data_IF_920696457703
#
_entry.id   IF_920696457703
#
_cell.length_a   1.000
_cell.length_b   1.000
_cell.length_c   1.000
_cell.angle_alpha   90.00
_cell.angle_beta   90.00
_cell.angle_gamma   90.00
#
_symmetry.space_group_name_H-M   'P 1'
#
loop_
_entity.id
_entity.type
_entity.pdbx_description
1 polymer ?
#
# COMPACT_ATOMS: atom_id res chain seq x y z
N UNK A 1 -44.60 18.61 -23.01
CA UNK A 1 -45.48 19.66 -22.12
C UNK A 1 -45.09 19.78 -21.00
N UNK A 2 -44.73 20.77 -20.26
CA UNK A 2 -44.12 21.21 -18.69
C UNK A 2 -43.38 20.86 -18.41
N UNK A 3 -42.17 21.91 -18.23
CA UNK A 3 -41.23 22.55 -17.45
C UNK A 3 -41.53 23.03 -16.90
N UNK A 4 -40.64 22.60 -15.73
CA UNK A 4 -40.84 23.50 -13.83
C UNK A 4 -39.57 24.06 -13.78
N UNK A 5 -39.99 25.17 -13.72
CA UNK A 5 -38.80 26.12 -13.66
C UNK A 5 -38.77 26.41 -11.81
N UNK A 6 -37.70 26.61 -11.32
CA UNK A 6 -37.21 26.38 -10.05
C UNK A 6 -36.18 27.99 -9.74
N UNK A 7 -37.14 28.70 -8.92
CA UNK A 7 -36.15 29.91 -8.91
C UNK A 7 -35.26 29.97 -7.61
N UNK A 8 -34.50 30.37 -8.14
CA UNK A 8 -33.25 30.64 -7.03
C UNK A 8 -33.09 32.20 -6.38
N UNK A 9 -33.47 32.13 -4.95
CA UNK A 9 -33.58 33.34 -4.45
C UNK A 9 -31.80 33.61 -3.83
N UNK A 10 -31.42 34.92 -3.98
CA UNK A 10 -30.16 35.87 -3.70
C UNK A 10 -30.62 36.27 -2.49
N UNK A 11 -29.74 35.86 -1.36
CA UNK A 11 -30.20 36.99 -0.11
C UNK A 11 -28.18 37.80 0.08
N UNK A 12 -28.28 38.52 -0.66
CA UNK A 12 -27.13 39.45 0.22
C UNK A 12 -27.59 39.73 2.02
N UNK A 13 -26.61 39.71 2.47
CA UNK A 13 -26.14 39.99 3.46
C UNK A 13 -24.67 41.07 3.53
N UNK A 14 -24.79 41.71 3.57
CA UNK A 14 -23.53 42.85 4.24
C UNK A 14 -23.56 43.05 5.71
N UNK A 15 -22.42 42.50 6.67
CA UNK A 15 -22.30 43.16 7.63
C UNK A 15 -20.94 42.82 8.21
N UNK A 16 -20.39 44.56 7.80
CA UNK A 16 -18.97 44.67 8.15
C UNK A 16 -19.03 44.58 9.12
N UNK A 17 -18.01 43.36 10.14
CA UNK A 17 -17.58 44.01 11.86
C UNK A 17 -16.34 43.85 11.96
N UNK A 18 -14.98 43.97 12.26
CA UNK A 18 -14.11 44.04 12.35
C UNK A 18 -13.88 43.46 13.90
N UNK A 19 -13.39 42.52 14.21
CA UNK A 19 -12.93 41.61 15.34
C UNK A 19 -11.43 41.09 15.47
N UNK A 20 -10.51 41.99 15.70
CA UNK A 20 -9.36 41.31 16.06
C UNK A 20 -9.48 40.48 17.42
N UNK A 21 -9.34 38.95 17.04
CA UNK A 21 -9.50 38.17 18.28
C UNK A 21 -8.27 38.03 18.41
N UNK A 22 -7.42 38.37 19.48
CA UNK A 22 -6.12 38.26 19.98
C UNK A 22 -6.09 36.30 20.26
N UNK A 23 -5.15 35.96 19.29
CA UNK A 23 -4.81 34.26 19.39
C UNK A 23 -4.28 34.20 20.83
N UNK A 24 -4.60 34.06 21.52
CA UNK A 24 -4.26 33.65 23.26
C UNK A 24 -3.70 32.61 23.18
N UNK A 25 -2.32 32.21 23.54
CA UNK A 25 -1.48 31.33 23.63
C UNK A 25 -1.73 30.38 24.09
N UNK A 26 -2.10 28.96 24.03
CA UNK A 26 -3.06 27.84 25.11
C UNK A 26 -1.98 28.04 26.35
N UNK A 27 -2.13 27.42 27.44
CA UNK A 27 -1.72 27.69 28.61
C UNK A 27 -0.68 26.32 28.29
N UNK A 28 0.30 26.62 29.35
CA UNK A 28 1.02 25.18 29.49
C UNK A 28 -0.03 23.90 29.70
N UNK A 29 -1.16 24.19 30.71
CA UNK A 29 -2.02 23.38 31.41
C UNK A 29 -2.72 22.55 30.10
N UNK A 30 -2.85 23.16 29.09
CA UNK A 30 -3.60 23.13 27.48
C UNK A 30 -3.16 22.28 26.57
N UNK A 31 -1.13 22.38 26.86
CA UNK A 31 -0.67 21.24 26.33
C UNK A 31 -0.24 20.13 26.82
N UNK A 32 0.18 19.86 28.47
CA UNK A 32 0.11 18.86 28.74
C UNK A 32 -1.01 17.84 28.52
N UNK A 33 -2.58 18.91 28.57
CA UNK A 33 -3.45 18.27 28.55
C UNK A 33 -3.71 17.19 27.20
N UNK A 34 -2.95 17.86 26.30
CA UNK A 34 -3.84 17.76 24.70
C UNK A 34 -2.79 16.56 24.69
N UNK A 35 -1.30 16.42 25.14
CA UNK A 35 -0.01 15.47 25.17
C UNK A 35 -0.90 14.00 25.77
N UNK A 36 -1.54 14.31 27.64
CA UNK A 36 -2.24 12.91 28.01
C UNK A 36 -3.10 12.43 26.83
N UNK A 37 -3.87 13.42 26.03
CA UNK A 37 -5.08 12.93 25.36
C UNK A 37 -4.71 12.30 24.03
N UNK A 38 -3.31 12.65 23.82
CA UNK A 38 -2.45 12.14 22.78
C UNK A 38 -2.06 10.05 23.20
N UNK A 39 -1.63 10.34 24.19
CA UNK A 39 -0.54 9.17 24.39
C UNK A 39 -2.34 8.10 25.04
N UNK A 40 -3.35 8.72 25.55
CA UNK A 40 -4.30 7.84 25.74
C UNK A 40 -5.57 7.29 24.39
N UNK A 41 -5.56 8.34 22.88
CA UNK A 41 -5.51 7.85 21.94
C UNK A 41 -4.75 6.71 21.12
N UNK A 42 -3.27 7.08 21.38
CA UNK A 42 -2.20 5.79 20.90
C UNK A 42 -2.43 4.60 21.71
N UNK A 43 -2.80 4.77 23.13
CA UNK A 43 -3.04 3.57 23.92
C UNK A 43 -4.64 2.65 23.24
N UNK A 44 -5.76 3.37 23.32
CA UNK A 44 -6.58 3.04 22.97
C UNK A 44 -7.10 2.47 21.49
N UNK A 45 -6.03 3.16 20.51
CA UNK A 45 -5.29 2.56 19.10
C UNK A 45 -5.29 1.47 19.18
N UNK A 46 -3.42 1.00 20.03
CA UNK A 46 -3.64 0.26 20.40
C UNK A 46 -4.05 -1.01 20.94
N UNK A 47 -4.62 -0.66 21.53
CA UNK A 47 -6.04 -1.57 22.00
C UNK A 47 -6.62 -2.74 21.11
N UNK A 48 -7.01 -1.51 20.58
CA UNK A 48 -8.23 -1.67 18.78
C UNK A 48 -7.27 -2.52 17.99
N UNK A 49 -5.63 -2.45 18.18
CA UNK A 49 -4.98 -3.08 16.98
C UNK A 49 -5.16 -4.52 17.48
N UNK A 50 -4.92 -4.82 18.50
CA UNK A 50 -4.92 -6.13 19.68
C UNK A 50 -6.16 -6.78 19.65
N UNK A 51 -7.34 -5.76 19.49
CA UNK A 51 -8.56 -6.85 19.30
C UNK A 51 -8.80 -7.28 17.71
N UNK A 52 -7.85 -6.58 16.59
CA UNK A 52 -7.81 -7.13 15.52
C UNK A 52 -6.93 -8.30 14.88
N UNK A 53 -6.13 -8.55 15.86
CA UNK A 53 -5.34 -9.80 15.45
C UNK A 53 -5.74 -10.55 16.56
N UNK A 54 -6.36 -11.65 15.55
CA UNK A 54 -6.90 -12.85 16.60
C UNK A 54 -5.51 -14.23 17.39
N UNK A 55 -5.69 -14.11 18.68
CA UNK A 55 -4.40 -15.05 18.96
C UNK A 55 -5.16 -16.91 18.71
N UNK A 56 -4.38 -17.51 17.89
CA UNK A 56 -4.80 -18.46 18.08
C UNK A 56 -3.69 -19.44 18.59
N UNK A 57 -4.07 -20.65 19.69
CA UNK A 57 -3.53 -21.53 20.55
C UNK A 57 -3.60 -23.12 19.91
N UNK A 58 -4.18 -23.42 19.05
CA UNK A 58 -4.40 -24.43 18.56
C UNK A 58 -4.75 -24.64 17.33
N UNK A 59 -5.02 -25.90 16.66
CA UNK A 59 -4.89 -25.99 15.23
C UNK A 59 -6.71 -25.66 15.09
N UNK A 60 -7.78 -26.26 15.75
CA UNK A 60 -8.99 -26.15 15.70
C UNK A 60 -9.50 -24.19 15.46
N UNK A 61 -8.53 -23.76 15.91
CA UNK A 61 -9.05 -22.44 16.33
C UNK A 61 -8.15 -21.19 14.84
N UNK A 62 -7.04 -21.92 14.20
CA UNK A 62 -6.32 -21.81 13.06
C UNK A 62 -7.67 -21.86 12.11
N UNK A 63 -8.29 -23.49 11.80
CA UNK A 63 -9.36 -23.77 10.88
C UNK A 63 -9.76 -22.75 10.78
N UNK A 64 -10.53 -22.61 11.89
CA UNK A 64 -11.80 -21.90 12.41
C UNK A 64 -11.52 -20.18 12.03
N UNK A 65 -10.80 -19.60 12.02
CA UNK A 65 -9.67 -18.82 11.19
C UNK A 65 -9.83 -18.70 9.81
N UNK A 66 -9.25 -19.69 9.43
CA UNK A 66 -9.29 -19.51 8.04
C UNK A 66 -10.58 -20.07 7.10
N UNK A 67 -11.61 -21.00 7.78
CA UNK A 67 -13.09 -21.26 7.34
C UNK A 67 -13.71 -19.30 7.36
N UNK A 68 -13.28 -18.97 8.33
CA UNK A 68 -14.25 -17.56 8.40
C UNK A 68 -13.80 -16.74 7.55
N UNK A 69 -12.51 -16.56 7.29
CA UNK A 69 -11.70 -15.68 6.24
C UNK A 69 -12.46 -16.04 4.75
N UNK A 70 -12.42 -17.24 4.67
CA UNK A 70 -12.69 -17.73 2.85
C UNK A 70 -11.86 -17.47 2.18
N UNK A 71 -12.03 -16.43 0.89
CA UNK A 71 -11.59 -16.01 -0.04
C UNK A 71 -10.26 -15.11 0.17
N UNK A 72 -10.96 -14.35 1.39
CA UNK A 72 -9.86 -13.27 2.30
C UNK A 72 -7.70 -13.63 2.67
N UNK A 73 -7.48 -12.84 2.40
CA UNK A 73 -6.15 -13.10 2.95
C UNK A 73 -5.92 -13.59 4.44
N UNK A 74 -5.59 -14.40 4.94
CA UNK A 74 -4.96 -14.19 6.22
C UNK A 74 -3.19 -14.50 6.84
N UNK A 75 -3.43 -13.81 7.10
CA UNK A 75 -1.63 -13.24 7.52
C UNK A 75 -2.05 -13.92 9.22
N UNK A 76 -0.88 -15.36 9.06
CA UNK A 76 0.01 -15.61 10.59
C UNK A 76 0.87 -15.18 11.02
N UNK A 77 1.08 -14.93 12.12
CA UNK A 77 2.29 -14.33 12.62
C UNK A 77 2.71 -15.76 13.79
N UNK A 78 3.66 -16.01 13.48
CA UNK A 78 4.02 -17.11 14.70
C UNK A 78 5.47 -16.69 15.11
N UNK A 79 5.06 -16.10 16.41
CA UNK A 79 6.28 -15.35 17.27
C UNK A 79 6.77 -15.93 18.83
N UNK A 80 7.85 -15.58 18.91
CA UNK A 80 8.57 -16.32 20.38
C UNK A 80 8.72 -14.89 21.42
N UNK A 81 8.64 -15.12 22.40
CA UNK A 81 9.08 -14.00 23.59
C UNK A 81 10.72 -14.06 23.79
N UNK A 82 10.95 -15.74 23.17
CA UNK A 82 12.45 -15.73 23.55
C UNK A 82 13.38 -16.33 22.77
N UNK A 83 12.70 -16.51 21.54
CA UNK A 83 13.93 -16.96 20.17
C UNK A 83 13.34 -15.69 19.27
N UNK A 84 14.41 -14.80 18.87
CA UNK A 84 14.52 -13.74 17.50
C UNK A 84 15.51 -14.60 16.10
N UNK A 85 15.06 -14.77 15.30
CA UNK A 85 16.30 -15.08 14.16
C UNK A 85 16.66 -14.25 13.37
N UNK A 86 17.02 -14.10 12.48
CA UNK A 86 17.55 -12.87 11.46
C UNK A 86 17.72 -11.82 11.78
N UNK A 87 17.66 -11.52 13.60
CA UNK A 87 18.07 -10.00 14.14
C UNK A 87 19.36 -9.41 13.79
N UNK A 88 19.64 -8.09 13.06
CA UNK A 88 20.82 -7.94 12.50
C UNK A 88 21.90 -7.97 13.36
N UNK A 89 22.81 -8.70 12.95
CA UNK A 89 24.10 -8.68 13.44
C UNK A 89 25.06 -9.64 14.63
N UNK A 90 26.16 -9.98 13.40
CA UNK A 90 27.33 -10.85 14.15
C UNK A 90 27.76 -10.09 15.44
N UNK A 91 27.16 -9.11 15.73
CA UNK A 91 28.19 -8.07 16.84
C UNK A 91 26.77 -7.67 18.27
N UNK A 92 25.26 -8.20 17.59
CA UNK A 92 24.19 -7.90 18.79
C UNK A 92 24.10 -8.64 19.73
N UNK A 93 24.36 -8.57 20.85
CA UNK A 93 23.55 -9.29 22.09
C UNK A 93 22.32 -9.88 21.98
N UNK A 94 21.94 -10.61 22.53
CA UNK A 94 20.53 -11.28 22.69
C UNK A 94 19.36 -10.47 22.93
N UNK A 95 19.49 -9.57 23.48
CA UNK A 95 18.50 -8.21 23.63
C UNK A 95 18.04 -7.31 22.28
N UNK A 96 19.29 -7.18 21.49
CA UNK A 96 19.34 -6.14 20.14
C UNK A 96 18.26 -7.12 19.02
N UNK A 97 18.60 -8.51 18.82
CA UNK A 97 18.13 -9.28 18.60
C UNK A 97 16.31 -9.50 18.37
N UNK A 98 16.15 -9.36 20.07
CA UNK A 98 15.09 -9.41 20.59
C UNK A 98 14.54 -8.19 20.10
N UNK A 99 15.07 -7.01 20.00
CA UNK A 99 14.13 -5.50 19.53
C UNK A 99 14.13 -5.77 17.94
N UNK A 100 14.89 -6.75 17.32
CA UNK A 100 14.27 -6.45 15.95
C UNK A 100 13.04 -7.15 15.82
N UNK A 101 12.97 -8.17 16.20
CA UNK A 101 11.58 -8.88 16.41
C UNK A 101 10.17 -7.57 16.56
N UNK A 102 10.20 -6.93 17.83
CA UNK A 102 9.70 -6.10 18.33
C UNK A 102 9.00 -5.00 18.00
N UNK A 103 10.16 -4.37 17.26
CA UNK A 103 10.07 -3.47 16.05
C UNK A 103 9.32 -4.13 15.13
N UNK A 104 9.42 -5.46 14.69
CA UNK A 104 8.69 -5.99 13.53
C UNK A 104 7.48 -6.36 13.77
N UNK A 105 6.98 -6.87 14.84
CA UNK A 105 5.65 -6.75 15.62
C UNK A 105 5.16 -5.34 15.68
N UNK A 106 5.78 -4.38 16.21
CA UNK A 106 5.14 -3.13 15.99
C UNK A 106 4.44 -2.59 14.67
N UNK A 107 5.40 -3.11 13.69
CA UNK A 107 5.42 -2.65 11.81
C UNK A 107 3.93 -3.85 11.86
N UNK A 108 4.17 -4.69 11.81
CA UNK A 108 2.43 -5.44 11.70
C UNK A 108 1.37 -5.11 12.39
N UNK A 109 2.08 -4.50 13.84
CA UNK A 109 0.10 -4.13 14.36
C UNK A 109 -0.45 -2.82 13.57
N UNK A 110 1.02 -1.77 12.74
CA UNK A 110 0.50 -1.06 11.82
C UNK A 110 -0.40 -0.95 10.37
N UNK A 111 0.45 -2.43 9.45
CA UNK A 111 0.10 -2.73 8.88
C UNK A 111 -1.55 -3.00 9.07
N UNK A 112 -1.67 -3.93 10.23
CA UNK A 112 -3.13 -4.65 10.47
C UNK A 112 -3.93 -3.54 10.12
N UNK A 113 -3.51 -2.30 11.13
CA UNK A 113 -4.81 -1.12 10.90
C UNK A 113 -5.22 -0.63 9.60
N UNK A 114 -4.06 -0.54 8.85
CA UNK A 114 -4.50 0.08 7.28
C UNK A 114 -5.33 -1.25 6.22
N UNK A 115 -4.52 -2.46 6.44
CA UNK A 115 -5.54 -3.51 6.10
C UNK A 115 -6.61 -4.13 6.13
N UNK A 116 -7.73 -3.85 6.02
CA UNK A 116 -8.94 -4.18 6.14
C UNK A 116 -9.34 -5.60 6.00
N UNK A 117 -8.86 -6.01 4.57
CA UNK A 117 -9.36 -6.87 3.48
C UNK A 117 -8.62 -7.83 4.40
N UNK A 118 -7.71 -8.18 5.21
CA UNK A 118 -7.07 -8.89 5.98
C UNK A 118 -7.15 -9.72 6.89
N UNK A 119 -7.44 -10.66 7.56
CA UNK A 119 -7.25 -11.28 8.72
C UNK A 119 -5.80 -11.58 9.04
N UNK A 120 -5.81 -11.06 10.61
CA UNK A 120 -4.67 -11.11 11.20
C UNK A 120 -4.48 -11.52 12.58
N UNK A 121 -3.83 -13.06 12.23
CA UNK A 121 -3.75 -13.97 13.64
C UNK A 121 -2.27 -14.28 13.96
N UNK A 122 -2.12 -14.73 15.24
CA UNK A 122 -0.62 -14.41 16.00
C UNK A 122 -0.97 -15.53 17.10
N UNK A 123 0.32 -16.34 16.95
CA UNK A 123 0.41 -17.59 17.83
C UNK A 123 2.20 -17.21 18.64
N UNK A 124 1.95 -17.02 19.86
CA UNK A 124 2.81 -16.98 20.77
C UNK A 124 3.53 -18.82 21.51
N UNK A 125 4.56 -18.68 21.06
CA UNK A 125 4.72 -20.31 20.97
C UNK A 125 5.29 -20.08 22.46
N UNK A 126 5.32 -19.41 23.78
CA UNK A 126 5.99 -19.15 24.64
C UNK A 126 4.99 -19.29 25.54
N UNK A 127 4.26 -19.03 25.57
CA UNK A 127 2.86 -19.31 26.35
C UNK A 127 1.96 -20.18 26.99
N UNK A 128 2.28 -21.17 25.72
CA UNK A 128 1.12 -22.65 25.62
C UNK A 128 1.77 -23.51 24.89
N UNK A 129 1.66 -25.04 25.86
CA UNK A 129 2.06 -26.11 25.00
C UNK A 129 1.19 -26.18 23.67
N UNK A 130 0.07 -25.99 23.96
CA UNK A 130 -0.86 -26.57 22.46
C UNK A 130 0.05 -25.62 21.23
N UNK A 131 -0.02 -23.97 21.80
CA UNK A 131 0.95 -23.16 20.38
C UNK A 131 1.77 -23.82 20.03
N UNK A 132 3.04 -24.34 20.73
CA UNK A 132 3.90 -24.91 20.44
C UNK A 132 3.65 -26.14 19.71
N UNK A 133 2.86 -26.97 20.01
CA UNK A 133 2.59 -28.03 19.09
C UNK A 133 2.46 -27.72 17.78
N UNK A 134 1.69 -26.80 17.49
CA UNK A 134 0.65 -26.13 16.31
C UNK A 134 1.85 -25.71 15.61
N UNK A 135 2.53 -24.54 16.11
CA UNK A 135 3.72 -24.57 15.16
C UNK A 135 4.84 -25.50 14.58
N UNK A 136 4.85 -26.59 15.14
CA UNK A 136 5.68 -27.88 14.69
C UNK A 136 4.82 -28.41 13.57
N UNK A 137 3.59 -28.29 13.60
CA UNK A 137 2.62 -29.03 13.15
C UNK A 137 2.33 -28.12 12.00
N UNK A 138 2.72 -26.93 11.68
CA UNK A 138 2.89 -26.15 10.79
C UNK A 138 3.98 -25.77 10.21
N UNK A 139 5.51 -27.08 10.68
CA UNK A 139 6.61 -26.68 9.98
C UNK A 139 7.57 -25.63 10.41
N UNK A 140 6.85 -24.67 11.46
CA UNK A 140 7.80 -24.05 11.86
C UNK A 140 9.08 -24.29 12.86
N UNK A 141 10.43 -23.51 12.40
CA UNK A 141 11.49 -24.14 13.10
C UNK A 141 12.15 -22.73 13.67
N UNK A 142 11.80 -21.69 13.37
CA UNK A 142 12.61 -20.10 13.95
C UNK A 142 11.54 -19.10 13.43
N UNK A 143 11.76 -18.71 14.99
CA UNK A 143 10.72 -17.84 14.92
C UNK A 143 11.37 -16.04 14.68
N UNK A 144 10.89 -15.13 14.48
CA UNK A 144 9.42 -14.99 13.84
C UNK A 144 9.29 -15.67 12.46
N UNK A 145 7.69 -16.53 12.08
CA UNK A 145 7.59 -16.70 11.09
C UNK A 145 6.21 -16.47 10.46
N UNK A 146 5.90 -15.65 8.94
CA UNK A 146 5.15 -14.91 8.72
C UNK A 146 4.72 -15.94 7.37
N UNK A 147 3.21 -16.79 7.92
CA UNK A 147 2.37 -17.20 6.85
C UNK A 147 1.00 -16.75 6.22
N UNK A 148 1.19 -17.00 4.68
CA UNK A 148 -0.20 -16.11 4.58
C UNK A 148 -0.69 -17.21 3.78
N UNK A 149 -2.11 -17.79 3.93
CA UNK A 149 -3.77 -18.10 3.65
C UNK A 149 -4.40 -17.39 2.64
N UNK A 150 -4.37 -18.43 1.78
CA UNK A 150 -5.88 -17.75 1.03
C UNK A 150 -6.81 -19.19 0.52
N UNK A 151 -8.01 -19.24 0.79
CA UNK A 151 -8.63 -20.00 0.50
C UNK A 151 -8.39 -21.02 1.41
N UNK A 152 -7.98 -21.07 2.66
CA UNK A 152 -7.51 -22.23 3.89
C UNK A 152 -5.64 -22.96 3.12
N UNK A 153 -4.80 -22.35 1.96
CA UNK A 153 -3.92 -22.87 2.21
C UNK A 153 -2.99 -21.52 2.28
N UNK A 154 -1.78 -22.47 2.35
CA UNK A 154 -0.29 -21.43 2.86
C UNK A 154 -0.20 -21.59 1.09
N UNK A 155 -0.17 -19.84 0.69
CA UNK A 155 0.59 -19.25 -0.33
C UNK A 155 1.79 -18.62 -0.26
N UNK A 156 2.24 -18.26 0.75
CA UNK A 156 3.33 -17.87 1.06
C UNK A 156 4.24 -17.87 2.52
N UNK A 157 5.33 -17.89 2.62
CA UNK A 157 6.35 -17.97 3.89
C UNK A 157 7.14 -16.63 4.05
N UNK A 158 7.36 -16.06 4.98
CA UNK A 158 8.58 -15.68 5.55
C UNK A 158 8.61 -16.05 6.56
N UNK A 159 10.69 -15.94 6.88
CA UNK A 159 10.95 -16.28 8.03
C UNK A 159 12.25 -15.17 8.55
N UNK A 160 11.89 -14.76 9.88
CA UNK A 160 13.14 -13.94 10.50
C UNK A 160 12.83 -12.59 10.53
N UNK A 161 13.00 -11.85 11.28
CA UNK A 161 13.48 -10.69 11.25
C UNK A 161 14.98 -9.70 11.11
N UNK A 162 15.52 -9.91 9.80
CA UNK A 162 16.32 -9.75 9.32
C UNK A 162 16.06 -8.28 8.45
N UNK A 163 17.19 -7.47 8.23
CA UNK A 163 16.72 -6.25 7.79
C UNK A 163 15.77 -6.41 6.22
N UNK A 164 14.74 -5.24 6.12
CA UNK A 164 14.52 -5.43 5.63
C UNK A 164 12.72 -6.33 5.47
N UNK A 165 12.86 -7.21 6.58
CA UNK A 165 11.86 -8.03 6.73
C UNK A 165 10.52 -7.31 6.40
N UNK A 166 10.41 -6.44 7.35
CA UNK A 166 9.04 -5.26 7.39
C UNK A 166 8.50 -4.60 5.93
N UNK A 167 9.66 -4.59 5.23
CA UNK A 167 9.08 -4.21 3.90
C UNK A 167 8.24 -5.25 2.94
N UNK A 168 9.61 -7.08 3.08
CA UNK A 168 8.31 -7.98 2.48
C UNK A 168 7.42 -8.31 2.70
N UNK A 169 7.09 -8.22 4.39
CA UNK A 169 5.99 -8.20 4.86
C UNK A 169 4.96 -8.04 4.25
N UNK A 170 5.02 -6.63 4.31
CA UNK A 170 4.34 -5.38 3.83
C UNK A 170 3.79 -5.16 2.41
N UNK A 171 5.11 -5.75 1.49
CA UNK A 171 4.86 -5.62 0.16
C UNK A 171 3.94 -7.31 0.09
N UNK A 172 3.99 -8.16 0.69
CA UNK A 172 3.25 -9.57 0.90
C UNK A 172 2.21 -9.19 0.96
N UNK A 173 1.18 -8.61 1.96
CA UNK A 173 0.11 -8.07 2.58
C UNK A 173 -0.06 -6.97 1.41
N UNK A 174 -0.10 -6.33 1.10
CA UNK A 174 -0.61 -5.29 -0.11
C UNK A 174 -0.36 -6.21 -1.83
N UNK A 175 0.08 -7.56 -1.84
CA UNK A 175 0.32 -8.14 -3.18
C UNK A 175 -0.72 -9.55 -3.16
N UNK A 176 -0.92 -9.81 -2.00
CA UNK A 176 -1.94 -10.84 -1.59
C UNK A 176 -3.24 -10.47 -1.30
N UNK A 177 -3.00 -9.33 -0.87
CA UNK A 177 -4.46 -8.71 -0.27
C UNK A 177 -4.78 -7.31 -1.29
N UNK A 178 -5.99 -6.47 -1.18
CA UNK A 178 -6.80 -5.40 -1.96
C UNK A 178 -6.72 -4.31 -1.47
N UNK A 179 -5.65 -3.96 -0.44
CA UNK A 179 -5.38 -2.77 0.43
C UNK A 179 -3.87 -2.35 0.39
N UNK A 180 -3.31 -1.40 0.15
CA UNK A 180 -2.57 -0.65 0.47
C UNK A 180 -2.29 0.05 1.40
N UNK A 181 -1.08 0.60 1.71
CA UNK A 181 -0.66 1.98 2.90
C UNK A 181 -1.59 3.01 2.42
N UNK A 182 -2.06 3.36 3.86
CA UNK A 182 -3.32 4.47 4.02
C UNK A 182 -5.00 3.90 3.16
N UNK A 183 -4.98 2.85 3.78
CA UNK A 183 -5.99 2.38 3.09
C UNK A 183 -6.67 2.25 1.34
N UNK A 184 -5.62 2.47 0.72
CA UNK A 184 -5.84 1.98 -0.78
C UNK A 184 -6.38 1.43 -1.05
N UNK A 185 -7.81 0.89 -2.01
CA UNK A 185 -8.11 -0.45 -2.47
C UNK A 185 -6.91 -0.07 -3.95
N UNK A 186 -6.18 -1.83 -3.99
CA UNK A 186 -6.03 -1.77 -5.27
C UNK A 186 -6.55 -2.03 -6.80
N UNK A 187 -7.72 -2.63 -6.30
CA UNK A 187 -8.89 -2.54 -7.43
C UNK A 187 -9.86 -1.17 -7.85
N UNK A 188 -9.24 -0.08 -7.07
CA UNK A 188 -9.62 1.21 -8.02
C UNK A 188 -8.88 1.65 -9.17
N UNK A 189 -7.29 1.00 -9.20
CA UNK A 189 -6.54 1.17 -10.39
C UNK A 189 -6.28 0.41 -11.06
N UNK A 190 -6.38 -1.37 -10.83
CA UNK A 190 -6.31 -2.27 -11.19
C UNK A 190 -7.21 -2.93 -11.71
N UNK A 191 -7.61 -3.53 -12.64
CA UNK A 191 -8.96 -4.72 -12.74
C UNK A 191 -8.24 -5.74 -12.77
N UNK A 192 -8.97 -6.94 -12.13
CA UNK A 192 -8.11 -8.18 -12.15
C UNK A 192 -8.87 -9.10 -13.66
N UNK A 193 -8.26 -9.51 -14.19
CA UNK A 193 -8.73 -10.45 -15.18
C UNK A 193 -8.38 -11.78 -15.17
N UNK A 194 -9.21 -12.94 -15.33
CA UNK A 194 -9.30 -14.38 -15.25
C UNK A 194 -9.32 -15.09 -16.16
N UNK A 195 -9.53 -14.80 -17.56
CA UNK A 195 -10.46 -15.15 -18.49
C UNK A 195 -10.11 -14.34 -19.86
N UNK A 196 -10.18 -15.23 -20.80
CA UNK A 196 -9.55 -13.97 -22.61
C UNK A 196 -10.89 -13.43 -22.48
N UNK A 197 -12.43 -13.86 -22.31
CA UNK A 197 -13.32 -13.17 -22.20
C UNK A 197 -13.41 -11.56 -21.73
N UNK A 198 -12.74 -11.60 -19.98
CA UNK A 198 -11.98 -10.71 -19.72
C UNK A 198 -11.15 -9.48 -19.66
N UNK A 199 -10.23 -10.22 -20.38
CA UNK A 199 -8.98 -9.36 -21.18
C UNK A 199 -9.86 -8.81 -22.52
N UNK A 200 -10.44 -9.11 -23.08
CA UNK A 200 -11.14 -8.64 -24.39
C UNK A 200 -12.07 -7.70 -23.93
N UNK A 201 -12.71 -7.72 -23.02
CA UNK A 201 -13.87 -6.45 -22.24
C UNK A 201 -12.78 -5.65 -21.82
N UNK A 202 -11.35 -5.76 -20.98
CA UNK A 202 -10.83 -4.96 -20.58
C UNK A 202 -10.35 -3.82 -22.23
N UNK A 203 -10.02 -4.95 -22.83
CA UNK A 203 -9.05 -3.95 -23.82
C UNK A 203 -10.26 -3.00 -24.64
N UNK A 204 -11.56 -3.07 -25.04
CA UNK A 204 -12.88 -3.04 -25.22
C UNK A 204 -13.26 -1.18 -25.02
N UNK A 205 -12.88 -1.87 -23.27
CA UNK A 205 -13.84 -1.05 -22.36
C UNK A 205 -13.17 0.39 -22.58
N UNK A 206 -13.85 1.84 -23.19
CA UNK A 206 -13.31 2.92 -23.45
C UNK A 206 -12.61 3.29 -21.74
N UNK A 207 -11.59 4.11 -22.04
CA UNK A 207 -11.03 4.63 -20.74
C UNK A 207 -12.17 5.21 -20.08
N UNK A 208 -12.60 5.45 -18.56
CA UNK A 208 -13.01 6.24 -18.09
C UNK A 208 -13.25 7.68 -17.42
N UNK A 209 -13.80 8.33 -18.41
CA UNK A 209 -13.35 9.87 -17.26
C UNK A 209 -13.52 9.89 -15.93
N UNK A 210 -12.75 9.54 -15.39
CA UNK A 210 -12.22 9.98 -13.72
C UNK A 210 -11.87 11.04 -13.30
N UNK A 211 -13.29 11.50 -12.98
CA UNK A 211 -12.92 12.77 -12.19
C UNK A 211 -12.99 11.97 -10.67
N UNK A 212 -12.18 11.89 -10.59
CA UNK A 212 -11.15 11.37 -9.00
C UNK A 212 -11.31 12.45 -8.22
N UNK A 213 -12.19 13.17 -7.12
CA UNK A 213 -12.73 13.96 -6.37
C UNK A 213 -11.32 14.03 -5.50
N UNK A 214 -10.42 15.32 -5.48
CA UNK A 214 -9.22 15.11 -4.74
C UNK A 214 -7.85 14.83 -4.86
N UNK A 215 -7.95 14.39 -6.35
CA UNK A 215 -6.32 14.04 -7.14
C UNK A 215 -6.29 14.92 -8.11
N UNK A 216 -5.29 16.42 -8.18
CA UNK A 216 -5.25 16.84 -9.53
C UNK A 216 -4.24 15.31 -10.13
N UNK A 217 -4.54 14.82 -10.54
CA UNK A 217 -4.48 13.86 -11.96
C UNK A 217 -3.75 15.19 -13.11
N UNK A 218 -1.99 14.86 -13.15
CA UNK A 218 -1.62 15.68 -14.28
C UNK A 218 -2.73 15.51 -15.50
N UNK A 219 -3.13 16.48 -15.94
CA UNK A 219 -4.29 16.70 -17.36
C UNK A 219 -3.53 15.66 -17.99
N UNK A 220 -4.11 14.65 -18.06
CA UNK A 220 -3.91 13.64 -19.66
C UNK A 220 -5.00 14.25 -19.99
N UNK A 221 -3.95 14.88 -21.61
CA UNK A 221 -4.30 15.07 -22.47
C UNK A 221 -5.41 13.91 -23.22
N UNK A 222 -6.39 13.98 -24.02
CA UNK A 222 -6.86 12.63 -23.94
C UNK A 222 -6.22 11.96 -25.28
N UNK A 223 -5.76 10.60 -25.01
CA UNK A 223 -4.98 10.12 -26.28
C UNK A 223 -6.05 9.56 -26.91
N UNK A 224 -6.14 9.73 -28.35
CA UNK A 224 -6.82 9.10 -29.17
C UNK A 224 -6.61 7.61 -29.39
N UNK A 225 -5.98 6.81 -29.15
CA UNK A 225 -5.21 5.56 -28.51
C UNK A 225 -5.85 4.99 -26.88
N UNK A 226 -6.43 3.96 -27.05
CA UNK A 226 -6.68 3.32 -26.17
C UNK A 226 -5.33 2.17 -25.30
N UNK A 227 -4.45 3.03 -24.32
CA UNK A 227 -3.73 2.26 -24.04
C UNK A 227 -3.91 1.48 -22.43
N UNK A 228 -3.09 -0.08 -22.30
CA UNK A 228 -3.63 -1.00 -21.66
C UNK A 228 -2.20 -1.56 -20.87
N UNK A 229 -2.02 -2.08 -19.87
CA UNK A 229 -0.98 -2.77 -19.45
C UNK A 229 -1.76 -3.96 -18.49
N UNK A 230 -1.08 -4.72 -19.07
CA UNK A 230 -1.24 -6.38 -17.94
C UNK A 230 -0.13 -6.77 -17.32
N UNK A 231 -0.25 -6.72 -15.71
CA UNK A 231 0.67 -7.04 -14.74
C UNK A 231 0.24 -8.73 -15.07
N UNK A 232 0.78 -9.77 -15.74
CA UNK A 232 0.94 -11.09 -15.64
C UNK A 232 1.74 -11.41 -14.17
N UNK A 233 1.14 -12.00 -13.12
CA UNK A 233 1.99 -12.56 -12.02
C UNK A 233 1.15 -13.91 -11.57
N UNK A 234 1.72 -13.98 -10.44
CA UNK A 234 1.46 -16.03 -9.85
C UNK A 234 0.67 -16.00 -8.62
N UNK A 235 0.08 -16.55 -7.68
CA UNK A 235 -0.51 -16.47 -6.29
C UNK A 235 0.47 -17.23 -5.63
N UNK A 236 0.87 -18.84 -6.28
CA UNK A 236 1.59 -19.42 -5.12
C UNK A 236 2.74 -19.79 -5.32
N UNK A 237 3.70 -19.69 -4.45
CA UNK A 237 5.43 -19.36 -4.35
C UNK A 237 5.35 -18.58 -5.22
N UNK A 238 5.01 -17.41 -5.28
CA UNK A 238 5.28 -16.07 -5.98
C UNK A 238 6.89 -15.84 -5.85
N UNK A 239 7.50 -15.61 -6.75
CA UNK A 239 8.98 -14.85 -7.06
C UNK A 239 8.76 -13.67 -6.20
N UNK A 240 10.08 -13.38 -5.61
CA UNK A 240 10.18 -12.29 -4.40
C UNK A 240 9.77 -10.68 -5.36
N UNK A 241 10.26 -11.27 -6.57
CA UNK A 241 10.43 -9.78 -7.78
C UNK A 241 8.78 -9.39 -7.84
N UNK A 242 7.62 -10.50 -7.71
CA UNK A 242 6.34 -10.21 -7.84
C UNK A 242 6.03 -9.42 -6.72
N UNK A 243 6.18 -9.39 -5.73
CA UNK A 243 5.79 -8.81 -4.50
C UNK A 243 6.54 -7.55 -4.25
N UNK A 244 7.93 -7.67 -4.85
CA UNK A 244 8.66 -6.17 -4.32
C UNK A 244 8.43 -5.17 -5.56
N UNK A 245 8.04 -5.43 -6.72
CA UNK A 245 7.71 -4.73 -8.09
C UNK A 245 6.21 -4.23 -7.61
N UNK A 246 5.38 -4.65 -7.32
CA UNK A 246 3.89 -4.68 -6.94
C UNK A 246 3.70 -3.00 -6.31
N UNK A 247 4.41 -2.72 -5.63
CA UNK A 247 3.63 -1.36 -4.54
C UNK A 247 4.33 -0.43 -6.00
N UNK A 248 5.39 -0.46 -6.85
CA UNK A 248 5.13 0.68 -7.81
C UNK A 248 4.44 0.51 -8.89
N UNK A 249 3.67 -1.00 -9.56
CA UNK A 249 3.07 -0.76 -10.43
C UNK A 249 1.37 -0.20 -9.64
N UNK A 250 0.88 -0.16 -8.09
CA UNK A 250 -0.18 0.41 -8.05
C UNK A 250 0.14 2.05 -8.24
N UNK A 251 1.19 2.60 -7.80
CA UNK A 251 1.87 3.91 -8.01
C UNK A 251 1.60 4.44 -9.36
N UNK A 252 2.24 3.13 -10.53
CA UNK A 252 2.02 3.64 -11.56
C UNK A 252 0.69 3.78 -12.10
N UNK A 253 -0.61 2.33 -11.75
CA UNK A 253 -1.29 2.45 -12.18
C UNK A 253 -2.57 3.75 -12.00
N UNK A 254 -2.06 4.59 -10.38
CA UNK A 254 -2.85 5.60 -9.89
C UNK A 254 -2.42 6.52 -10.74
N UNK A 255 -0.81 6.71 -10.89
CA UNK A 255 -0.22 8.15 -11.32
C UNK A 255 -0.31 8.27 -12.89
N UNK A 256 -1.22 7.26 -13.76
CA UNK A 256 -1.28 7.16 -15.43
C UNK A 256 -2.56 7.04 -15.36
N UNK A 257 -3.38 7.13 -14.47
CA UNK A 257 -5.16 6.97 -14.52
C UNK A 257 -5.85 8.20 -15.34
N UNK A 258 -6.44 7.47 -16.32
CA UNK A 258 -7.26 8.53 -17.10
C UNK A 258 -6.31 8.72 -18.40
N UNK A 259 -4.60 7.94 -18.69
CA UNK A 259 -4.11 7.70 -20.09
C UNK A 259 -3.79 6.35 -20.58
N UNK A 260 -3.86 5.30 -19.09
CA UNK A 260 -3.14 4.52 -19.58
C UNK A 260 -3.95 3.35 -18.64
N UNK A 261 -5.00 2.37 -18.82
CA UNK A 261 -5.52 1.51 -17.94
C UNK A 261 -4.28 0.26 -17.39
N UNK A 262 -4.61 -0.32 -16.36
CA UNK A 262 -4.22 -1.37 -15.72
C UNK A 262 -5.19 -2.27 -15.41
N UNK A 263 -4.47 -3.78 -16.00
CA UNK A 263 -5.09 -4.76 -15.19
C UNK A 263 -4.35 -5.88 -14.57
N UNK A 264 -4.95 -7.03 -13.70
CA UNK A 264 -3.71 -7.85 -13.11
C UNK A 264 -4.19 -9.21 -13.44
N UNK A 265 -3.54 -10.10 -14.31
CA UNK A 265 -3.81 -11.28 -14.19
C UNK A 265 -2.67 -12.34 -13.43
N UNK A 266 -3.44 -12.99 -12.37
CA UNK A 266 -2.93 -14.41 -11.68
C UNK A 266 -2.65 -15.83 -12.26
N UNK A 267 -1.67 -16.12 -12.81
CA UNK A 267 -1.43 -16.90 -14.27
C UNK A 267 -2.27 -18.55 -13.64
N UNK A 268 -1.91 -18.27 -12.00
CA UNK A 268 -2.26 -19.99 -11.23
C UNK A 268 -3.44 -19.85 -10.43
N UNK A 269 -4.18 -18.49 -10.66
CA UNK A 269 -5.30 -18.58 -9.79
C UNK A 269 -6.64 -19.41 -10.16
N UNK A 270 -6.89 -20.01 -11.54
CA UNK A 270 -7.69 -20.90 -12.10
C UNK A 270 -7.04 -21.21 -13.48
N UNK A 271 -8.23 -22.43 -14.08
CA UNK A 271 -7.54 -22.88 -15.12
C UNK A 271 -7.65 -21.88 -16.54
N UNK A 272 -8.96 -20.95 -16.34
CA UNK A 272 -8.78 -20.29 -17.35
C UNK A 272 -8.04 -18.99 -17.79
N UNK A 273 -7.64 -18.53 -16.71
CA UNK A 273 -6.42 -17.96 -16.57
C UNK A 273 -4.54 -18.32 -16.81
N UNK A 274 -4.91 -19.82 -16.69
CA UNK A 274 -3.18 -20.42 -16.55
C UNK A 274 -4.10 -20.69 -18.00
N UNK A 275 -4.71 -20.69 -18.84
CA UNK A 275 -4.96 -20.98 -20.19
C UNK A 275 -4.63 -19.48 -20.55
N UNK A 276 -4.66 -18.22 -20.21
CA UNK A 276 -4.77 -17.24 -20.89
C UNK A 276 -3.39 -16.71 -21.13
N UNK A 277 -2.82 -17.20 -19.88
CA UNK A 277 -1.30 -17.12 -19.15
C UNK A 277 -0.42 -17.21 -20.55
N UNK A 278 -0.66 -18.86 -20.85
CA UNK A 278 0.03 -19.42 -21.78
C UNK A 278 -0.37 -18.82 -23.24
N UNK A 279 -2.08 -17.70 -23.57
CA UNK A 279 -2.20 -17.17 -24.73
C UNK A 279 -1.09 -15.92 -25.18
N UNK A 280 -1.11 -15.92 -23.63
CA UNK A 280 -0.04 -14.56 -23.60
C UNK A 280 0.81 -14.52 -23.48
N UNK A 281 1.62 -16.07 -24.07
CA UNK A 281 3.07 -16.59 -24.08
C UNK A 281 3.56 -16.24 -23.29
N UNK A 282 3.60 -15.87 -21.80
CA UNK A 282 4.24 -15.35 -20.65
C UNK A 282 4.70 -16.65 -20.04
N UNK A 283 6.07 -16.55 -19.79
CA UNK A 283 6.84 -17.65 -19.54
C UNK A 283 7.41 -17.45 -18.08
N UNK A 284 8.01 -16.32 -18.17
CA UNK A 284 8.38 -15.83 -16.98
C UNK A 284 7.64 -14.62 -15.91
N UNK A 285 7.71 -14.47 -14.92
CA UNK A 285 6.82 -13.96 -13.54
C UNK A 285 7.77 -13.01 -13.00
N UNK A 286 7.68 -11.59 -12.86
CA UNK A 286 6.40 -10.88 -13.57
C UNK A 286 6.76 -10.27 -15.02
N UNK A 287 5.69 -10.17 -16.10
CA UNK A 287 5.70 -9.55 -16.67
C UNK A 287 4.56 -9.10 -17.57
N UNK A 288 4.94 -8.20 -17.83
CA UNK A 288 4.32 -6.95 -18.49
C UNK A 288 3.81 -6.84 -19.73
N UNK A 289 2.34 -6.90 -19.97
CA UNK A 289 2.51 -6.75 -21.59
C UNK A 289 1.91 -5.85 -21.84
N UNK A 290 1.76 -4.68 -23.12
CA UNK A 290 1.16 -3.33 -23.26
C UNK A 290 0.54 -3.53 -24.48
N UNK A 291 -0.44 -2.93 -24.67
CA UNK A 291 -1.49 -2.91 -25.15
C UNK A 291 -1.79 -1.47 -26.07
N UNK A 292 -2.17 -1.50 -27.12
CA UNK A 292 -2.66 0.10 -27.67
C UNK A 292 -3.47 -0.47 -29.16
N UNK A 293 -5.10 0.21 -28.77
CA UNK A 293 -6.34 -0.31 -29.56
C UNK A 293 -5.90 -1.70 -29.84
N UNK A 294 -5.95 -2.62 -28.43
CA UNK A 294 -6.37 -4.06 -28.30
C UNK A 294 -5.19 -4.91 -28.88
N UNK A 295 -4.07 -4.46 -29.76
CA UNK A 295 -2.86 -4.73 -29.70
C UNK A 295 -2.12 -4.76 -28.68
N UNK A 296 -1.56 -6.07 -28.70
CA UNK A 296 0.10 -5.57 -27.48
C UNK A 296 1.36 -5.34 -28.68
N UNK A 297 1.78 -4.74 -28.27
CA UNK A 297 2.56 -3.67 -29.18
C UNK A 297 4.09 -3.70 -28.02
N UNK A 298 4.09 -4.07 -26.93
CA UNK A 298 5.34 -4.13 -26.09
C UNK A 298 5.32 -5.20 -25.45
N UNK A 299 6.55 -5.58 -24.69
CA UNK A 299 6.22 -5.86 -23.30
C UNK A 299 7.53 -5.91 -22.12
N UNK A 300 7.33 -6.08 -21.44
CA UNK A 300 8.75 -6.04 -20.13
C UNK A 300 8.72 -7.67 -19.17
N UNK A 301 9.99 -8.05 -19.05
CA UNK A 301 9.90 -8.77 -17.89
C UNK A 301 10.90 -8.76 -17.16
N UNK A 302 10.61 -8.55 -15.73
CA UNK A 302 11.65 -8.67 -14.57
C UNK A 302 10.80 -7.75 -13.44
N UNK A 303 11.72 -7.27 -12.53
CA UNK A 303 11.29 -6.77 -11.05
C UNK A 303 11.83 -5.24 -10.67
N UNK A 304 12.65 -4.79 -11.81
CA UNK A 304 13.33 -3.54 -11.75
C UNK A 304 11.88 -2.37 -11.74
N UNK A 305 12.00 -1.55 -10.52
CA UNK A 305 11.00 -0.90 -10.99
C UNK A 305 11.39 0.23 -11.79
N UNK A 306 12.38 1.22 -12.07
CA UNK A 306 12.86 2.21 -12.98
C UNK A 306 12.85 1.63 -13.82
N UNK A 307 13.05 0.70 -14.52
CA UNK A 307 13.16 0.02 -15.56
C UNK A 307 11.86 -0.11 -16.03
N UNK A 308 10.49 -0.68 -15.23
CA UNK A 308 9.46 -0.36 -15.46
C UNK A 308 8.89 0.98 -15.60
N UNK A 309 9.22 2.15 -14.83
CA UNK A 309 8.96 2.95 -15.04
C UNK A 309 8.92 3.84 -15.81
N UNK A 310 10.10 3.81 -16.45
CA UNK A 310 10.90 4.33 -17.62
C UNK A 310 10.20 3.64 -19.28
N UNK A 311 9.89 2.19 -18.60
CA UNK A 311 9.28 1.34 -20.31
C UNK A 311 7.76 2.25 -19.99
N UNK A 312 7.56 2.81 -19.18
CA UNK A 312 5.39 3.22 -19.34
C UNK A 312 5.89 4.07 -19.47
N UNK A 313 6.90 5.41 -19.34
CA UNK A 313 6.89 6.50 -19.85
C UNK A 313 7.36 6.42 -21.21
N UNK A 314 7.80 5.57 -21.92
CA UNK A 314 8.36 5.34 -22.99
C UNK A 314 6.99 4.85 -23.97
N UNK A 315 6.65 4.00 -23.25
CA UNK A 315 5.28 3.25 -24.31
C UNK A 315 3.67 4.71 -24.04
N UNK A 316 4.18 5.13 -23.25
CA UNK A 316 2.84 6.58 -23.15
C UNK A 316 3.41 7.62 -24.49
N UNK A 317 4.64 7.89 -24.28
CA UNK A 317 5.11 9.14 -25.03
C UNK A 317 5.09 8.79 -26.96
N UNK A 318 5.10 7.26 -26.93
CA UNK A 318 5.08 6.63 -28.14
C UNK A 318 3.89 6.55 -28.83
N UNK A 319 2.89 6.54 -28.17
CA UNK A 319 1.41 6.51 -28.25
C UNK A 319 0.74 8.00 -28.12
N UNK A 320 1.51 8.92 -27.66
CA UNK A 320 0.90 10.19 -28.09
C UNK A 320 0.14 10.78 -26.73
N UNK A 321 0.84 10.58 -25.81
CA UNK A 321 0.21 11.26 -24.55
C UNK A 321 1.62 11.93 -24.22
N UNK A 322 0.25 13.16 -23.60
CA UNK A 322 1.53 14.22 -23.41
C UNK A 322 1.61 14.26 -21.70
N UNK A 323 3.02 13.57 -22.02
CA UNK A 323 3.59 13.84 -20.16
C UNK A 323 3.29 15.21 -19.22
N UNK A 324 2.79 15.38 -18.69
CA UNK A 324 3.45 16.59 -17.87
C UNK A 324 4.78 17.63 -17.93
N UNK A 325 5.21 18.71 -18.71
CA UNK A 325 6.49 18.51 -18.19
C UNK A 325 6.64 18.91 -16.49
N UNK A 326 7.83 17.95 -16.81
CA UNK A 326 8.58 18.51 -15.18
C UNK A 326 8.81 19.12 -14.92
N UNK A 327 7.87 19.81 -14.52
CA UNK A 327 8.04 21.40 -13.44
C UNK A 327 9.72 20.75 -12.85
N UNK A 328 10.81 21.91 -13.34
CA UNK A 328 11.79 21.27 -13.04
C UNK A 328 12.14 22.16 -11.74
N UNK A 329 11.92 21.17 -10.73
CA UNK A 329 12.22 21.47 -9.93
C UNK A 329 13.45 21.85 -9.76
N UNK A 330 14.34 23.50 -9.78
CA UNK A 330 15.17 23.14 -10.04
C UNK A 330 15.91 23.38 -8.17
N UNK A 331 16.26 22.41 -8.70
CA UNK A 331 17.36 21.90 -7.44
C UNK A 331 17.84 23.33 -6.68
N UNK A 332 17.55 23.64 -5.45
CA UNK A 332 18.27 24.97 -4.65
C UNK A 332 19.46 24.68 -4.37
N UNK A 333 20.20 25.41 -4.91
CA UNK A 333 21.80 25.10 -4.54
C UNK A 333 21.75 25.01 -3.44
N UNK A 334 22.83 24.26 -2.32
CA UNK A 334 22.82 24.64 -0.95
C UNK A 334 22.63 25.86 -0.82
N UNK A 335 23.44 26.86 -1.23
CA UNK A 335 23.56 28.19 -1.04
C UNK A 335 22.33 28.99 -1.02
N UNK A 336 21.78 28.76 -1.63
CA UNK A 336 19.65 29.48 -1.83
C UNK A 336 19.33 28.70 -0.65
N UNK A 337 19.19 27.38 -0.70
CA UNK A 337 18.57 26.59 0.99
C UNK A 337 18.94 27.45 1.96
N UNK A 338 20.30 27.73 2.01
CA UNK A 338 21.31 28.00 3.37
C UNK A 338 20.43 29.46 3.52
N UNK A 339 20.70 30.44 2.53
CA UNK A 339 19.97 31.95 2.48
C UNK A 339 18.43 31.98 2.80
N UNK A 340 17.62 30.97 2.36
CA UNK A 340 16.68 31.16 2.42
C UNK A 340 16.00 30.68 3.77
N UNK A 341 16.81 29.84 4.77
CA UNK A 341 17.04 29.21 6.02
C UNK A 341 17.16 30.40 6.86
N UNK A 342 18.16 31.30 6.31
CA UNK A 342 19.08 32.14 7.28
C UNK A 342 17.88 33.50 7.03
N UNK A 343 17.21 33.73 6.08
CA UNK A 343 15.85 34.76 5.89
C UNK A 343 15.29 34.24 7.14
N UNK A 344 14.32 33.24 7.23
CA UNK A 344 13.38 32.43 7.84
C UNK A 344 13.77 32.56 9.13
N UNK A 345 14.83 32.75 9.66
CA UNK A 345 15.57 33.00 11.04
C UNK A 345 15.78 34.79 11.48
N UNK A 346 16.00 35.39 10.47
CA UNK A 346 16.16 36.60 10.82
C UNK A 346 14.80 37.32 10.67
N UNK A 347 13.37 36.71 10.29
CA UNK A 347 12.09 37.16 10.61
C UNK A 347 11.77 36.63 11.87
N UNK A 348 11.85 35.45 11.88
CA UNK A 348 11.68 34.79 13.32
C UNK A 348 11.99 35.60 14.42
N UNK A 349 13.28 36.19 14.51
CA UNK A 349 14.08 36.83 15.18
C UNK A 349 13.35 38.43 15.40
N UNK A 350 12.94 39.29 14.30
CA UNK A 350 12.51 40.45 13.92
C UNK A 350 10.66 40.34 14.48
N UNK A 351 10.20 38.65 14.42
CA UNK A 351 9.04 39.45 15.12
C UNK A 351 8.84 39.21 16.38
N UNK A 352 9.67 38.22 17.35
CA UNK A 352 9.92 38.21 18.51
C UNK A 352 10.20 39.34 19.12
N UNK A 353 10.67 40.44 18.27
CA UNK A 353 11.70 41.61 19.28
C UNK A 353 9.91 42.98 18.81
N UNK A 354 9.17 42.31 18.63
CA UNK A 354 8.01 43.40 18.37
C UNK A 354 7.08 42.43 19.43
N UNK A 355 7.04 41.78 20.04
CA UNK A 355 6.68 41.19 21.27
C UNK A 355 6.62 41.60 22.64
N UNK A 356 7.49 42.35 22.81
CA UNK A 356 8.29 42.57 24.00
C UNK A 356 8.17 44.07 24.25
N UNK A 357 7.05 44.77 24.45
CA UNK A 357 6.79 45.81 25.28
C UNK A 357 5.13 45.85 25.76
#
# INVERSE_FOLDING_TARGET
MLATRCATRINARTGTHGGTTKRSQPSARAVVARAASGDERRAAESARVLERTREIRNSNELDAALALAGENLVMLAIESDEECYGGDSAWSGADAKMESCRQLSASLARIAREAKDVTFCSINVVGHEDSRALARELGVQQFPTYQYYKKGELIWEHVGAGAGSHEKIAEGVLYYGNTGAGGMKTTEYITEIESKADLESFLEACAPEQDVEGFSAPVSVPCDKQLAIVDVSIEKNAPAGCMHIFPAIVSLARNTAGATRWARLIGDKSAEATSLMKDLKVEEVPTFVFFADGKEVDRYTGADRLALMNKVLEFQRDNGVRLPERATRKRMSTAEAKEIARAAREREKAAGRRSGW
#
